data_IF_734350496995
#
_entry.id   IF_734350496995
#
_cell.length_a   1.000
_cell.length_b   1.000
_cell.length_c   1.000
_cell.angle_alpha   90.00
_cell.angle_beta   90.00
_cell.angle_gamma   90.00
#
_symmetry.space_group_name_H-M   'P 1'
#
loop_
_entity.id
_entity.type
_entity.pdbx_description
1 polymer ?
#
# COMPACT_ATOMS: atom_id res chain seq x y z
N UNK A 1 10.49 28.55 5.89
CA UNK A 1 11.56 29.11 4.80
C UNK A 1 12.22 28.08 4.36
N UNK A 2 11.88 27.68 2.99
CA UNK A 2 13.01 27.04 2.25
C UNK A 2 14.49 27.07 2.07
N UNK A 3 15.16 25.92 3.11
CA UNK A 3 16.15 26.30 2.90
C UNK A 3 16.59 25.50 1.65
N UNK A 4 17.33 26.79 0.64
CA UNK A 4 17.71 25.96 -0.92
C UNK A 4 19.15 25.55 -0.29
N UNK A 5 18.88 23.85 -0.28
CA UNK A 5 19.83 23.10 -0.37
C UNK A 5 20.29 22.89 -1.62
N UNK A 6 22.11 23.78 -1.60
CA UNK A 6 22.46 23.23 -3.06
C UNK A 6 23.05 21.81 -3.06
N UNK A 7 23.21 21.02 -4.29
CA UNK A 7 23.44 19.85 -4.49
C UNK A 7 24.38 20.26 -5.74
N UNK A 8 25.40 19.02 -6.25
CA UNK A 8 26.38 19.28 -6.90
C UNK A 8 25.64 18.47 -8.46
N UNK A 9 25.73 18.86 -9.31
CA UNK A 9 25.15 18.59 -10.96
C UNK A 9 26.38 17.81 -11.57
N UNK A 10 26.80 16.85 -11.37
CA UNK A 10 27.60 16.32 -11.74
C UNK A 10 27.21 15.06 -13.51
N UNK A 11 26.08 15.53 -14.20
CA UNK A 11 25.82 14.60 -14.69
C UNK A 11 26.28 14.79 -16.28
N UNK A 12 26.49 16.02 -16.49
CA UNK A 12 27.50 16.04 -17.70
C UNK A 12 28.67 14.78 -17.85
N UNK A 13 29.25 14.57 -16.39
CA UNK A 13 30.33 13.47 -16.40
C UNK A 13 29.88 12.35 -16.04
N UNK A 14 28.67 11.93 -16.28
CA UNK A 14 28.48 10.44 -16.08
C UNK A 14 27.68 10.36 -14.39
N UNK A 15 28.09 10.84 -13.50
CA UNK A 15 28.46 10.43 -12.51
C UNK A 15 26.82 11.24 -10.92
N UNK A 16 25.72 12.31 -12.33
CA UNK A 16 24.56 12.61 -11.36
C UNK A 16 24.86 13.67 -10.49
N UNK A 17 23.37 13.89 -9.62
CA UNK A 17 23.08 14.50 -8.93
C UNK A 17 23.89 13.83 -7.67
N UNK A 18 24.64 14.61 -6.78
CA UNK A 18 25.07 14.28 -5.21
C UNK A 18 24.82 15.30 -4.71
N UNK A 19 24.78 14.89 -3.34
CA UNK A 19 24.27 15.55 -2.36
C UNK A 19 25.02 15.40 -0.50
N UNK A 20 25.24 15.95 -0.30
CA UNK A 20 25.68 15.86 1.23
C UNK A 20 27.91 16.06 0.80
N UNK A 21 27.80 17.08 0.19
CA UNK A 21 29.03 17.45 -0.26
C UNK A 21 29.04 19.36 -0.35
N UNK A 22 30.83 19.56 -0.02
CA UNK A 22 30.63 20.77 -0.34
C UNK A 22 31.06 21.65 -2.23
N UNK A 23 30.61 22.72 -2.35
CA UNK A 23 31.12 23.24 -3.40
C UNK A 23 32.45 23.02 -3.98
N UNK A 24 33.45 23.02 -3.29
CA UNK A 24 34.99 22.78 -3.48
C UNK A 24 35.18 21.26 -3.97
N UNK A 25 34.32 20.54 -3.30
CA UNK A 25 34.09 18.66 -3.74
C UNK A 25 33.34 19.10 -4.89
N UNK A 26 32.39 19.22 -5.21
CA UNK A 26 31.35 19.00 -6.35
C UNK A 26 32.44 19.51 -7.86
N UNK A 27 33.50 21.20 -7.44
CA UNK A 27 34.25 21.31 -9.00
C UNK A 27 35.27 20.89 -9.12
N UNK A 28 35.86 20.34 -7.91
CA UNK A 28 37.21 19.96 -7.92
C UNK A 28 37.25 18.16 -8.31
N UNK A 29 36.22 17.72 -7.20
CA UNK A 29 36.26 15.95 -7.11
C UNK A 29 35.82 15.83 -8.98
N UNK A 30 34.46 16.12 -8.73
CA UNK A 30 33.29 15.37 -9.94
C UNK A 30 33.20 16.56 -10.96
N UNK A 31 34.00 18.04 -10.63
CA UNK A 31 34.06 18.74 -11.95
C UNK A 31 32.19 19.23 -12.28
N UNK A 32 31.37 19.32 -11.78
CA UNK A 32 30.08 19.02 -11.51
C UNK A 32 30.05 20.70 -11.25
N UNK A 33 28.28 21.10 -11.69
CA UNK A 33 27.75 22.13 -11.57
C UNK A 33 27.82 22.44 -10.10
N UNK A 34 27.84 23.43 -9.45
CA UNK A 34 27.25 23.49 -7.69
C UNK A 34 25.78 24.51 -8.16
N UNK A 35 24.47 23.88 -7.96
CA UNK A 35 23.30 24.29 -8.30
C UNK A 35 22.16 24.20 -7.25
N UNK A 36 21.20 25.12 -7.01
CA UNK A 36 20.18 25.01 -5.90
C UNK A 36 19.43 23.98 -6.69
N UNK A 37 19.02 23.07 -5.14
CA UNK A 37 18.42 21.56 -5.73
C UNK A 37 17.09 21.83 -6.05
N UNK A 38 16.54 22.94 -5.69
CA UNK A 38 15.17 23.03 -6.45
C UNK A 38 15.45 23.48 -8.45
N UNK A 39 16.20 23.04 -8.77
CA UNK A 39 15.82 23.64 -10.19
C UNK A 39 16.35 22.21 -11.24
N UNK A 40 16.29 20.87 -10.56
CA UNK A 40 15.90 19.94 -10.93
C UNK A 40 14.93 18.76 -10.94
N UNK A 41 14.81 19.04 -9.75
CA UNK A 41 13.46 17.85 -9.19
C UNK A 41 12.53 17.99 -9.85
N UNK A 42 11.76 17.64 -10.95
CA UNK A 42 9.83 17.72 -11.24
C UNK A 42 9.56 17.44 -10.91
N UNK A 43 9.93 17.56 -8.98
CA UNK A 43 8.85 16.88 -7.90
C UNK A 43 6.87 16.95 -8.88
N UNK A 44 6.53 16.34 -8.98
CA UNK A 44 5.12 17.20 -8.70
C UNK A 44 5.15 16.28 -7.12
N UNK A 45 4.58 17.46 -5.56
CA UNK A 45 4.86 17.26 -4.68
C UNK A 45 3.57 16.11 -4.24
N UNK A 46 4.19 14.57 -4.16
CA UNK A 46 3.53 13.57 -4.26
C UNK A 46 2.60 13.66 -2.43
N UNK A 47 1.89 14.21 -2.22
CA UNK A 47 0.55 13.99 -1.25
C UNK A 47 0.92 13.03 -0.69
N UNK A 48 0.74 12.55 0.86
CA UNK A 48 0.96 11.31 1.77
C UNK A 48 -0.06 11.65 2.34
N UNK A 49 -0.56 11.03 3.44
CA UNK A 49 -2.02 11.50 4.58
C UNK A 49 -1.39 9.81 5.47
N UNK A 50 -1.04 10.40 6.49
CA UNK A 50 -0.75 9.43 7.72
C UNK A 50 -1.86 8.95 7.89
N UNK A 51 -1.59 7.34 8.25
CA UNK A 51 -2.83 5.99 8.41
C UNK A 51 -2.54 5.97 9.84
N UNK A 52 -1.44 5.72 10.52
CA UNK A 52 -1.21 5.25 11.95
C UNK A 52 0.39 5.23 12.18
N UNK A 53 0.59 5.26 13.57
CA UNK A 53 1.95 5.15 13.96
C UNK A 53 1.74 3.56 14.25
N UNK A 54 2.61 2.65 13.56
CA UNK A 54 2.60 1.25 14.06
C UNK A 54 3.65 1.28 15.15
N UNK A 55 3.48 -0.05 16.28
CA UNK A 55 4.04 -0.83 17.23
C UNK A 55 5.42 -0.43 17.33
N UNK A 56 6.26 -0.47 16.19
CA UNK A 56 7.41 -0.75 15.64
C UNK A 56 8.12 0.60 15.56
N UNK A 57 7.20 1.97 15.88
CA UNK A 57 7.38 2.96 15.69
C UNK A 57 7.52 3.70 14.33
N UNK A 58 7.55 2.76 13.01
CA UNK A 58 7.49 3.18 12.25
C UNK A 58 6.05 3.96 11.34
N UNK A 59 5.77 4.49 10.52
CA UNK A 59 4.75 5.37 10.25
C UNK A 59 4.17 5.12 8.73
N UNK A 60 3.01 4.41 8.91
CA UNK A 60 2.40 4.00 7.74
C UNK A 60 1.73 5.30 7.06
N UNK A 61 1.79 5.54 5.64
CA UNK A 61 0.98 6.76 5.00
C UNK A 61 0.67 5.82 3.94
N UNK A 62 -0.57 6.76 3.12
CA UNK A 62 -1.37 6.29 2.08
C UNK A 62 -0.81 6.60 1.21
N UNK A 63 -0.91 7.29 0.23
CA UNK A 63 -0.58 8.52 -0.96
C UNK A 63 -1.97 8.99 -1.15
N UNK A 64 -2.16 9.96 -1.64
CA UNK A 64 -3.67 10.78 -1.74
C UNK A 64 -4.30 10.90 -3.12
N UNK A 65 -3.42 10.31 -4.05
CA UNK A 65 -4.30 10.39 -5.52
C UNK A 65 -3.78 8.58 -5.55
N UNK A 66 -4.53 8.27 -6.04
CA UNK A 66 -4.44 6.99 -7.27
C UNK A 66 -3.72 7.06 -7.93
N UNK A 67 -2.45 6.01 -7.88
CA UNK A 67 -1.02 6.10 -8.94
C UNK A 67 -1.74 5.43 -10.35
N UNK A 68 -2.99 4.44 -10.44
CA UNK A 68 -3.45 4.45 -11.92
C UNK A 68 -4.81 3.83 -11.18
N UNK A 69 -6.08 3.26 -12.60
CA UNK A 69 -7.14 2.65 -12.06
C UNK A 69 -6.31 0.93 -12.46
N UNK A 70 -6.79 -0.01 -11.29
CA UNK A 70 -6.44 -1.81 -11.65
C UNK A 70 -7.54 -2.66 -11.28
N UNK A 71 -7.70 -3.38 -11.78
CA UNK A 71 -8.19 -4.89 -10.96
C UNK A 71 -7.44 -5.39 -10.14
N UNK A 72 -7.93 -6.18 -8.90
CA UNK A 72 -7.13 -6.24 -7.81
C UNK A 72 -6.68 -8.18 -8.26
N UNK A 73 -7.60 -8.52 -9.17
CA UNK A 73 -7.21 -10.12 -9.54
C UNK A 73 -8.03 -9.74 -11.26
N UNK A 74 -7.49 -10.43 -12.22
CA UNK A 74 -7.86 -10.67 -13.31
C UNK A 74 -9.29 -11.41 -13.63
N UNK A 75 -8.89 -12.79 -12.62
CA UNK A 75 -10.62 -13.23 -12.69
C UNK A 75 -10.60 -13.66 -11.17
N UNK A 76 -12.06 -14.00 -11.25
CA UNK A 76 -13.03 -14.06 -10.06
C UNK A 76 -13.81 -15.02 -9.39
N UNK A 77 -13.63 -16.34 -10.30
CA UNK A 77 -14.13 -17.42 -10.21
C UNK A 77 -13.60 -18.33 -8.74
N UNK A 78 -12.80 -18.45 -8.12
CA UNK A 78 -12.36 -19.09 -7.16
C UNK A 78 -11.83 -17.55 -5.94
N UNK A 79 -12.00 -18.65 -5.07
CA UNK A 79 -11.89 -18.12 -3.43
C UNK A 79 -10.43 -17.59 -3.58
N UNK A 80 -9.14 -18.27 -4.06
CA UNK A 80 -7.87 -17.70 -4.06
C UNK A 80 -8.18 -16.14 -4.76
N UNK A 81 -8.79 -15.96 -5.87
CA UNK A 81 -8.71 -14.31 -6.11
C UNK A 81 -8.74 -13.46 -5.06
N UNK A 82 -9.52 -13.71 -3.94
CA UNK A 82 -9.55 -12.52 -2.46
C UNK A 82 -7.79 -12.16 -2.26
N UNK A 83 -7.06 -12.73 -2.75
CA UNK A 83 -5.71 -12.60 -2.27
C UNK A 83 -4.98 -11.59 -2.70
N UNK A 84 -4.19 -10.99 -1.90
CA UNK A 84 -2.91 -10.10 -2.45
C UNK A 84 -1.65 -10.80 -3.23
N UNK A 85 -1.51 -12.03 -2.51
CA UNK A 85 -0.98 -12.99 -3.32
C UNK A 85 -2.10 -14.40 -2.99
N UNK A 86 -1.86 -15.16 -4.09
CA UNK A 86 -2.85 -16.28 -3.72
C UNK A 86 -1.72 -17.86 -4.07
N UNK A 87 -3.02 -18.91 -4.01
CA UNK A 87 -2.18 -20.32 -4.24
C UNK A 87 -2.85 -20.86 -5.59
N UNK A 88 -3.10 -22.31 -5.68
CA UNK A 88 -3.82 -22.90 -6.72
C UNK A 88 -5.58 -22.58 -6.86
N UNK A 89 -6.33 -22.27 -8.14
CA UNK A 89 -7.08 -22.19 -7.94
C UNK A 89 -7.72 -23.73 -8.23
N UNK A 90 -9.26 -23.71 -8.20
CA UNK A 90 -9.96 -25.05 -7.52
C UNK A 90 -9.22 -26.46 -7.18
N UNK A 91 -7.87 -25.63 -6.17
CA UNK A 91 -7.94 -26.63 -5.08
C UNK A 91 -9.09 -26.90 -3.92
N UNK A 92 -8.77 -27.94 -3.56
CA UNK A 92 -9.44 -28.90 -2.21
C UNK A 92 -9.33 -28.26 -0.71
N UNK A 93 -8.44 -27.62 -0.44
CA UNK A 93 -7.71 -26.97 0.62
C UNK A 93 -7.69 -25.57 0.53
N UNK A 94 -8.16 -25.50 1.68
CA UNK A 94 -7.23 -23.89 2.50
C UNK A 94 -5.80 -23.30 2.57
N UNK A 95 -5.32 -24.22 2.43
CA UNK A 95 -3.74 -24.12 2.44
C UNK A 95 -2.95 -24.09 1.60
N UNK A 96 -3.60 -24.49 0.02
CA UNK A 96 -3.58 -24.41 -1.13
C UNK A 96 -4.07 -23.63 -1.94
N UNK A 97 -5.47 -23.24 -1.60
CA UNK A 97 -5.81 -21.68 -2.28
C UNK A 97 -5.06 -20.84 -2.02
N UNK A 98 -5.09 -20.17 -0.58
CA UNK A 98 -4.61 -19.47 -0.50
C UNK A 98 -2.73 -19.39 -0.29
N UNK A 99 -2.09 -20.27 -0.67
CA UNK A 99 -0.37 -20.32 -0.43
C UNK A 99 -0.26 -18.43 -1.51
N UNK A 100 0.50 -18.28 -0.95
CA UNK A 100 1.60 -16.56 -1.30
C UNK A 100 2.62 -17.05 -2.35
N UNK A 101 1.80 -17.78 -3.30
CA UNK A 101 2.81 -18.49 -4.63
C UNK A 101 2.67 -17.44 -6.34
N UNK A 102 1.29 -16.94 -6.44
CA UNK A 102 1.07 -16.24 -7.44
C UNK A 102 0.67 -14.44 -6.83
N UNK A 103 1.33 -13.68 -7.74
CA UNK A 103 1.15 -12.29 -7.54
C UNK A 103 -0.38 -11.99 -8.37
N UNK A 104 -1.33 -11.14 -7.21
CA UNK A 104 -2.60 -10.80 -7.78
C UNK A 104 -2.24 -9.40 -8.93
N UNK A 105 -3.15 -9.22 -9.86
CA UNK A 105 -2.39 -8.00 -10.37
C UNK A 105 -2.48 -6.38 -10.20
N UNK A 106 -3.62 -6.38 -8.86
CA UNK A 106 -2.95 -5.26 -7.76
C UNK A 106 -1.40 -4.77 -7.22
N UNK A 107 -0.75 -6.20 -6.98
CA UNK A 107 0.21 -6.76 -6.16
C UNK A 107 1.39 -6.02 -7.96
N UNK A 108 1.11 -6.76 -8.54
CA UNK A 108 2.18 -6.81 -9.68
C UNK A 108 1.98 -4.96 -10.50
N UNK A 109 0.68 -4.38 -10.08
CA UNK A 109 0.84 -3.04 -10.33
C UNK A 109 1.68 -2.01 -9.39
N UNK A 110 1.45 -2.49 -8.00
CA UNK A 110 2.17 -1.79 -6.70
C UNK A 110 3.91 -1.70 -7.11
N UNK A 111 4.20 -3.58 -7.17
CA UNK A 111 5.60 -3.76 -7.39
C UNK A 111 6.05 -2.74 -8.82
N UNK A 112 5.71 -2.88 -9.83
CA UNK A 112 6.13 -1.88 -11.33
C UNK A 112 5.97 -0.20 -10.50
N UNK A 113 4.96 0.05 -10.48
CA UNK A 113 5.12 1.65 -9.47
C UNK A 113 5.97 1.50 -8.29
N UNK A 114 6.24 0.78 -7.23
CA UNK A 114 7.64 0.95 -6.71
C UNK A 114 8.95 0.87 -6.98
N UNK A 115 8.73 0.52 -8.17
CA UNK A 115 10.49 0.10 -8.92
C UNK A 115 10.51 1.37 -9.79
N UNK A 116 9.71 1.78 -9.94
CA UNK A 116 9.33 2.88 -10.98
C UNK A 116 10.30 4.28 -10.28
N UNK A 117 9.28 4.66 -8.85
CA UNK A 117 9.08 5.50 -8.15
C UNK A 117 9.86 5.91 -7.19
N UNK A 118 9.88 4.76 -6.37
CA UNK A 118 10.13 4.30 -4.68
C UNK A 118 11.63 3.58 -4.49
N UNK A 119 12.06 3.00 -5.59
CA UNK A 119 13.33 2.18 -5.11
C UNK A 119 14.75 3.02 -4.50
N UNK A 120 14.68 4.28 -5.24
CA UNK A 120 15.50 5.11 -4.64
C UNK A 120 15.69 5.79 -3.11
N UNK A 121 14.21 5.50 -2.66
CA UNK A 121 13.90 6.17 -1.56
C UNK A 121 13.78 4.66 -0.22
N UNK A 122 14.48 3.52 -1.26
CA UNK A 122 14.24 2.25 0.17
C UNK A 122 15.12 2.11 1.48
N UNK A 123 16.33 3.35 1.67
CA UNK A 123 16.70 3.19 2.73
C UNK A 123 16.10 4.18 3.78
N UNK A 124 15.05 4.62 3.84
CA UNK A 124 13.76 5.48 4.74
C UNK A 124 12.77 4.54 4.52
N UNK A 125 12.32 3.74 3.79
CA UNK A 125 10.85 2.91 3.86
C UNK A 125 11.08 1.88 4.62
N UNK A 126 10.63 1.29 5.73
CA UNK A 126 10.55 0.62 6.54
C UNK A 126 9.46 -0.61 5.98
N UNK A 127 9.63 -2.13 6.17
CA UNK A 127 9.32 -3.76 6.25
C UNK A 127 7.96 -3.54 7.35
N UNK A 128 7.12 -3.02 7.75
CA UNK A 128 6.33 -3.25 8.33
C UNK A 128 5.66 -4.03 8.44
N UNK A 129 4.85 -4.48 7.24
CA UNK A 129 4.67 -5.43 7.16
C UNK A 129 2.60 -5.13 6.53
N UNK A 130 2.23 -5.67 5.64
CA UNK A 130 0.63 -5.30 5.01
C UNK A 130 -0.25 -6.28 5.28
N UNK A 131 -1.28 -6.56 6.01
CA UNK A 131 -2.05 -7.24 6.15
C UNK A 131 -3.39 -7.85 5.23
N UNK A 132 -3.69 -8.72 4.88
CA UNK A 132 -4.80 -9.37 3.32
C UNK A 132 -5.23 -10.58 4.27
N UNK A 133 -5.92 -10.72 5.69
CA UNK A 133 -6.16 -11.21 6.12
C UNK A 133 -7.55 -11.99 5.59
N UNK A 134 -7.06 -13.29 5.41
CA UNK A 134 -7.98 -14.20 4.58
C UNK A 134 -8.60 -15.43 6.21
N UNK A 135 -8.53 -15.37 7.13
CA UNK A 135 -8.97 -15.63 8.28
C UNK A 135 -10.96 -15.53 8.20
N UNK A 136 -11.19 -16.81 8.21
CA UNK A 136 -12.57 -16.95 7.87
C UNK A 136 -13.13 -16.47 8.65
N UNK A 137 -14.62 -15.87 8.86
CA UNK A 137 -15.83 -15.64 9.28
C UNK A 137 -16.92 -16.68 9.55
N UNK A 138 -16.60 -16.90 8.11
CA UNK A 138 -17.89 -18.20 7.72
C UNK A 138 -17.60 -18.86 6.29
N UNK A 139 -17.84 -20.06 6.21
CA UNK A 139 -17.45 -20.84 4.97
C UNK A 139 -15.95 -21.36 5.22
N UNK A 140 -15.50 -21.79 3.97
CA UNK A 140 -14.52 -23.01 3.72
C UNK A 140 -13.12 -22.57 3.32
N UNK A 141 -13.22 -21.20 2.47
CA UNK A 141 -12.42 -20.38 1.68
C UNK A 141 -12.03 -21.00 0.67
N UNK A 142 -12.59 -21.84 -0.40
CA UNK A 142 -12.28 -22.72 -1.28
C UNK A 142 -13.05 -22.75 -2.10
N UNK A 143 -12.71 -22.54 -3.47
CA UNK A 143 -13.52 -22.53 -4.91
C UNK A 143 -14.82 -21.52 -5.06
N UNK A 144 -15.73 -21.72 -5.33
CA UNK A 144 -17.08 -21.40 -5.53
C UNK A 144 -17.97 -21.18 -4.28
N UNK A 145 -17.71 -22.24 -2.93
CA UNK A 145 -18.23 -22.10 -1.86
C UNK A 145 -18.37 -20.69 -1.51
N UNK A 146 -19.33 -20.47 -0.89
CA UNK A 146 -19.69 -18.99 0.00
C UNK A 146 -18.82 -19.12 0.93
N UNK A 147 -17.85 -18.11 1.09
CA UNK A 147 -17.10 -17.90 2.52
C UNK A 147 -17.27 -16.41 2.39
N UNK A 148 -16.95 -15.68 3.66
CA UNK A 148 -17.21 -14.21 4.15
C UNK A 148 -15.86 -14.36 5.18
N UNK A 149 -14.96 -13.38 5.05
CA UNK A 149 -13.34 -13.13 5.42
C UNK A 149 -13.58 -12.58 6.90
N UNK A 150 -12.61 -12.38 7.48
CA UNK A 150 -12.56 -12.02 8.48
C UNK A 150 -13.03 -10.22 9.26
N UNK A 151 -12.32 -9.76 8.22
CA UNK A 151 -12.75 -8.42 7.91
C UNK A 151 -14.56 -8.58 7.49
N UNK A 152 -15.04 -9.33 7.30
CA UNK A 152 -16.26 -8.60 7.06
C UNK A 152 -17.07 -9.00 7.97
N UNK A 153 -16.95 -9.98 9.10
CA UNK A 153 -17.47 -10.63 10.24
C UNK A 153 -16.70 -9.25 11.42
N UNK A 154 -16.05 -8.73 11.40
CA UNK A 154 -15.84 -7.59 12.60
C UNK A 154 -16.14 -6.53 11.63
N UNK A 155 -16.30 -5.82 10.74
CA UNK A 155 -16.92 -4.34 10.07
C UNK A 155 -18.26 -4.26 9.66
N UNK A 156 -18.82 -5.53 9.24
CA UNK A 156 -20.43 -5.68 8.93
C UNK A 156 -21.19 -6.02 10.30
N UNK A 157 -20.58 -6.99 10.88
CA UNK A 157 -21.43 -7.51 11.63
C UNK A 157 -21.35 -7.09 13.02
N UNK A 158 -20.17 -6.82 13.28
CA UNK A 158 -19.84 -7.06 14.97
C UNK A 158 -19.42 -5.48 14.91
N UNK A 159 -18.90 -4.90 14.34
CA UNK A 159 -18.33 -3.17 14.32
C UNK A 159 -17.13 -3.04 15.40
N UNK A 160 -16.03 -3.77 14.97
CA UNK A 160 -14.97 -4.09 15.98
C UNK A 160 -14.29 -4.12 15.03
N UNK A 161 -13.56 -3.37 14.09
CA UNK A 161 -11.88 -3.18 13.47
C UNK A 161 -10.98 -3.86 14.62
N UNK A 162 -9.98 -4.00 14.05
CA UNK A 162 -8.40 -4.30 14.28
C UNK A 162 -7.31 -4.07 13.41
N UNK A 163 -6.38 -3.34 14.37
CA UNK A 163 -5.31 -3.42 13.37
C UNK A 163 -4.28 -4.72 13.61
N UNK A 164 -4.05 -5.65 14.38
CA UNK A 164 -3.48 -7.14 14.95
C UNK A 164 -3.62 -7.91 13.37
N UNK A 165 -2.90 -8.42 12.65
CA UNK A 165 -2.94 -9.28 11.40
C UNK A 165 -3.59 -10.56 12.03
N UNK A 166 -4.37 -11.36 12.03
CA UNK A 166 -4.46 -12.76 12.76
C UNK A 166 -4.03 -13.60 12.38
N UNK A 167 -3.24 -13.65 11.00
CA UNK A 167 -2.59 -15.05 10.62
C UNK A 167 -1.26 -14.62 9.89
N UNK A 168 0.13 -14.83 10.78
CA UNK A 168 0.78 -14.75 9.82
C UNK A 168 1.07 -14.69 8.56
N UNK A 169 0.50 -15.69 7.82
CA UNK A 169 0.38 -16.02 6.28
C UNK A 169 -0.16 -15.34 5.51
N UNK A 170 -1.43 -13.79 6.04
CA UNK A 170 -1.25 -12.99 5.80
C UNK A 170 -0.97 -11.71 5.88
N UNK A 171 0.21 -11.38 6.94
CA UNK A 171 0.97 -10.65 6.99
C UNK A 171 2.34 -10.57 5.71
N UNK A 172 1.74 -9.79 5.23
CA UNK A 172 2.90 -9.73 3.85
C UNK A 172 3.72 -8.89 4.29
N UNK A 173 5.15 -9.33 4.16
CA UNK A 173 6.58 -8.61 4.33
C UNK A 173 7.20 -9.49 3.15
N UNK A 174 8.49 -8.27 2.86
CA UNK A 174 9.43 -9.09 2.33
C UNK A 174 10.24 -9.97 2.82
N UNK A 175 11.50 -10.62 2.14
CA UNK A 175 12.55 -12.14 2.30
C UNK A 175 13.79 -11.39 3.47
N UNK A 176 13.78 -10.30 3.63
CA UNK A 176 14.43 -9.41 4.82
C UNK A 176 13.64 -9.79 6.28
N UNK A 177 12.26 -9.52 6.09
CA UNK A 177 11.64 -8.97 7.14
C UNK A 177 12.08 -10.71 8.46
N UNK A 178 11.49 -10.27 9.42
CA UNK A 178 11.90 -11.07 10.75
C UNK A 178 10.25 -11.72 11.19
N UNK A 179 9.37 -11.21 10.47
CA UNK A 179 8.05 -11.02 10.88
C UNK A 179 7.46 -11.54 9.85
N UNK A 180 5.83 -12.23 9.40
CA UNK A 180 5.12 -12.26 8.31
C UNK A 180 5.80 -13.63 7.33
N UNK A 181 4.67 -13.60 5.89
CA UNK A 181 5.42 -14.24 5.14
C UNK A 181 6.27 -14.58 4.37
N UNK A 182 7.24 -13.44 4.12
CA UNK A 182 8.06 -12.91 3.63
C UNK A 182 8.16 -13.27 1.65
N UNK A 183 6.65 -12.70 1.62
CA UNK A 183 6.61 -13.52 0.03
C UNK A 183 6.69 -12.15 -0.31
N UNK A 184 6.50 -10.47 -0.54
CA UNK A 184 6.73 -9.44 -0.78
C UNK A 184 8.31 -9.53 -2.20
N UNK A 185 8.12 -8.33 -2.98
CA UNK A 185 9.63 -8.21 -3.72
C UNK A 185 9.80 -6.69 -3.08
N UNK A 186 9.18 -5.93 -2.94
CA UNK A 186 8.99 -4.63 -2.37
C UNK A 186 7.97 -4.72 -0.56
N UNK A 187 8.41 -3.53 0.24
CA UNK A 187 7.87 -3.26 0.97
C UNK A 187 6.64 -2.35 0.53
N UNK A 188 5.29 -2.82 0.09
CA UNK A 188 4.41 -1.76 -0.87
C UNK A 188 3.29 -2.70 -0.49
N UNK A 189 2.18 -2.18 -0.44
CA UNK A 189 0.46 -2.58 -0.28
C UNK A 189 -0.15 -1.82 -0.44
N UNK A 190 -1.71 -2.15 0.15
CA UNK A 190 -2.57 -1.14 0.43
C UNK A 190 -3.01 -1.05 1.81
N UNK A 191 -4.23 0.17 2.17
CA UNK A 191 -4.96 0.17 3.24
C UNK A 191 -5.93 -1.12 3.66
N UNK A 192 -5.90 -1.74 4.93
CA UNK A 192 -6.96 -2.22 5.21
C UNK A 192 -8.28 -1.64 5.37
N UNK A 193 -9.47 -2.58 4.98
CA UNK A 193 -10.61 -2.07 5.89
C UNK A 193 -11.02 -1.57 6.75
N UNK A 194 -10.22 -1.86 8.14
CA UNK A 194 -10.17 -2.00 9.60
C UNK A 194 -9.52 -1.01 9.71
N UNK A 195 -8.28 -0.44 9.05
CA UNK A 195 -7.79 0.72 8.90
C UNK A 195 -8.98 1.95 8.54
N UNK A 196 -9.04 1.95 7.12
CA UNK A 196 -10.35 2.50 6.78
C UNK A 196 -11.94 3.01 8.10
N UNK A 197 -12.06 1.39 8.47
CA UNK A 197 -12.91 1.69 9.38
C UNK A 197 -12.60 2.78 10.83
N UNK A 198 -11.35 3.03 11.01
CA UNK A 198 -10.63 3.13 12.02
C UNK A 198 -10.50 4.89 11.63
N UNK A 199 -10.36 5.27 10.78
CA UNK A 199 -10.66 6.94 9.93
C UNK A 199 -12.03 7.17 9.65
N UNK A 200 -13.19 6.46 10.02
CA UNK A 200 -14.43 7.10 10.06
C UNK A 200 -14.94 6.56 8.76
N UNK A 201 -14.62 4.96 7.92
CA UNK A 201 -15.27 4.62 6.90
C UNK A 201 -16.35 3.78 7.48
N UNK A 202 -17.69 3.85 6.88
CA UNK A 202 -18.92 2.81 7.64
C UNK A 202 -19.08 1.88 6.37
N UNK A 203 -19.43 0.54 6.78
CA UNK A 203 -19.79 -0.38 5.79
C UNK A 203 -21.32 -0.02 5.31
N UNK A 204 -21.77 0.80 4.23
CA UNK A 204 -22.44 1.36 3.37
C UNK A 204 -23.14 2.32 4.05
N UNK A 205 -22.19 3.42 4.23
CA UNK A 205 -22.98 5.07 4.68
C UNK A 205 -21.64 5.67 4.14
N UNK A 206 -22.60 6.18 3.60
CA UNK A 206 -22.26 7.76 2.82
C UNK A 206 -21.62 8.62 4.06
N UNK A 207 -20.02 8.83 4.61
CA UNK A 207 -19.17 9.68 5.47
C UNK A 207 -17.94 10.31 4.86
N UNK A 208 -18.35 11.56 4.12
CA UNK A 208 -17.42 12.55 3.04
C UNK A 208 -16.17 13.39 4.16
N UNK A 209 -16.44 13.03 5.38
CA UNK A 209 -15.76 14.33 6.63
C UNK A 209 -14.91 13.73 6.95
N UNK A 210 -13.79 11.63 6.76
CA UNK A 210 -12.91 11.61 7.59
C UNK A 210 -11.44 11.73 6.32
N UNK A 211 -10.52 11.65 7.11
CA UNK A 211 -9.35 12.84 6.17
C UNK A 211 -9.20 11.41 5.30
N UNK A 212 -9.26 10.45 4.99
CA UNK A 212 -8.90 9.30 3.68
C UNK A 212 -9.24 9.49 2.78
N UNK A 213 -10.31 10.72 2.92
CA UNK A 213 -11.36 10.49 1.45
C UNK A 213 -11.33 11.67 0.58
N UNK A 214 -11.01 11.36 -0.67
CA UNK A 214 -10.57 11.79 -1.73
C UNK A 214 -11.21 12.07 -3.01
N UNK A 215 -12.81 11.63 -2.83
CA UNK A 215 -13.48 11.80 -3.68
C UNK A 215 -13.39 10.79 -4.75
N UNK A 216 -12.13 9.76 -4.74
CA UNK A 216 -11.91 8.68 -6.04
C UNK A 216 -12.73 7.12 -5.01
N UNK A 217 -12.79 6.28 -5.58
CA UNK A 217 -13.05 5.55 -5.25
C UNK A 217 -11.59 4.40 -5.21
N UNK A 218 -11.78 3.33 -4.52
CA UNK A 218 -9.87 2.61 -4.27
C UNK A 218 -10.37 1.55 -3.83
N UNK A 219 -9.41 0.34 -4.00
CA UNK A 219 -9.18 -1.15 -3.35
C UNK A 219 -8.34 -0.92 -1.83
N UNK A 220 -9.10 -1.78 -1.03
CA UNK A 220 -8.49 -1.98 0.30
C UNK A 220 -7.86 -3.58 -0.09
N UNK A 221 -6.97 -3.73 0.89
CA UNK A 221 -6.15 -5.27 1.02
C UNK A 221 -7.17 -6.11 1.55
N UNK A 222 -8.02 -5.73 1.98
CA UNK A 222 -9.21 -6.96 2.70
C UNK A 222 -10.26 -7.55 2.05
N UNK A 223 -9.83 -8.91 1.99
CA UNK A 223 -11.47 -9.91 1.27
C UNK A 223 -12.37 -9.54 2.12
N UNK A 224 -13.27 -9.60 1.52
CA UNK A 224 -14.84 -9.25 1.91
C UNK A 224 -15.65 -10.93 1.84
N UNK A 225 -15.52 -11.20 0.54
CA UNK A 225 -16.46 -12.72 0.71
C UNK A 225 -15.71 -13.15 -0.69
N UNK A 226 -16.27 -15.10 -0.71
CA UNK A 226 -16.28 -15.53 -1.83
C UNK A 226 -17.62 -16.41 -2.20
N UNK A 227 -18.47 -15.98 -3.21
CA UNK A 227 -19.24 -17.01 -3.52
C UNK A 227 -19.52 -17.72 -5.08
N UNK A 228 -19.70 -17.29 -6.08
CA UNK A 228 -19.72 -17.38 -7.67
C UNK A 228 -18.43 -16.48 -7.58
N UNK A 229 -17.86 -15.18 -7.00
CA UNK A 229 -17.16 -14.41 -7.42
C UNK A 229 -16.46 -14.17 -6.47
N UNK A 230 -15.18 -13.51 -6.60
CA UNK A 230 -14.35 -12.89 -5.19
C UNK A 230 -14.46 -12.35 -5.27
N UNK A 231 -14.45 -11.18 -4.14
CA UNK A 231 -14.55 -9.70 -3.83
C UNK A 231 -13.99 -9.38 -2.45
N UNK A 232 -13.22 -7.99 -2.60
CA UNK A 232 -12.42 -7.42 -1.92
C UNK A 232 -13.19 -5.68 -1.30
N UNK A 233 -12.76 -6.06 -0.17
CA UNK A 233 -13.83 -4.68 0.47
C UNK A 233 -13.07 -3.32 -0.33
N UNK A 234 -13.59 -2.01 -0.88
CA UNK A 234 -13.10 -1.02 -1.76
C UNK A 234 -13.61 0.37 -0.68
N UNK A 235 -13.22 1.33 -0.83
CA UNK A 235 -13.91 2.53 0.23
C UNK A 235 -14.88 3.12 -1.73
N UNK A 236 -15.92 3.89 -1.78
CA UNK A 236 -16.81 4.13 -2.78
C UNK A 236 -16.49 5.99 -2.44
N UNK A 237 -16.38 6.65 -3.68
CA UNK A 237 -16.31 7.99 -4.20
C UNK A 237 -16.99 9.23 -2.86
N UNK A 238 -18.25 7.79 -1.69
CA UNK A 238 -18.62 8.97 -0.64
C UNK A 238 -18.22 8.63 0.58
N UNK A 239 -16.82 8.09 0.77
CA UNK A 239 -16.16 7.51 1.54
C UNK A 239 -16.91 6.47 2.13
N UNK A 240 -17.68 5.55 1.94
CA UNK A 240 -18.56 4.76 1.97
C UNK A 240 -17.58 3.68 2.15
N UNK A 241 -17.56 2.27 3.14
CA UNK A 241 -16.76 1.14 3.40
C UNK A 241 -17.79 0.32 1.69
N UNK A 242 -17.26 -0.48 1.32
CA UNK A 242 -18.05 -1.40 0.31
C UNK A 242 -17.13 -2.26 0.02
N UNK A 243 -17.72 -2.90 -1.22
CA UNK A 243 -16.90 -4.26 -2.03
C UNK A 243 -17.08 -3.84 -3.55
N UNK A 244 -16.05 -4.74 -4.05
CA UNK A 244 -15.83 -4.59 -5.23
C UNK A 244 -15.40 -6.05 -5.40
N UNK A 245 -15.96 -6.56 -7.06
CA UNK A 245 -15.66 -8.23 -7.83
C UNK A 245 -14.40 -7.39 -8.33
N UNK A 246 -13.64 -8.71 -7.99
CA UNK A 246 -11.84 -7.98 -7.92
C UNK A 246 -11.29 -7.96 -9.65
N UNK A 247 -12.10 -8.05 -10.57
CA UNK A 247 -11.53 -8.38 -11.92
C UNK A 247 -12.37 -6.64 -12.40
N UNK A 248 -12.79 -5.97 -11.64
CA UNK A 248 -13.22 -4.40 -11.74
C UNK A 248 -11.71 -3.76 -11.49
N UNK A 249 -11.97 -2.60 -12.68
CA UNK A 249 -11.37 -1.31 -12.53
C UNK A 249 -11.85 -0.38 -11.06
N UNK A 250 -10.42 -0.54 -10.41
CA UNK A 250 -11.14 1.03 -9.39
C UNK A 250 -9.21 1.01 -9.13
N UNK A 251 -9.73 2.83 -8.53
CA UNK A 251 -8.24 3.16 -8.19
C UNK A 251 -7.30 2.46 -7.39
N UNK A 252 -5.93 2.82 -6.86
CA UNK A 252 -4.74 2.25 -6.35
C UNK A 252 -3.95 3.04 -5.55
N UNK A 253 -4.36 3.40 -4.58
CA UNK A 253 -3.71 4.21 -3.06
C UNK A 253 -2.69 3.50 -2.87
N UNK A 254 -1.26 3.87 -2.98
CA UNK A 254 -0.17 2.98 -2.49
C UNK A 254 -0.17 3.11 -1.14
N UNK A 255 0.25 2.25 -0.34
CA UNK A 255 0.61 2.54 1.30
C UNK A 255 2.46 1.87 1.25
N UNK A 256 3.66 2.87 2.16
CA UNK A 256 4.39 2.16 2.73
C UNK A 256 4.48 2.56 4.04
N UNK A 257 5.55 1.77 4.64
CA UNK A 257 5.73 2.60 6.15
C UNK A 257 6.64 3.42 5.95
N UNK A 258 7.50 4.72 6.89
CA UNK A 258 8.38 4.87 6.85
C UNK A 258 9.38 4.73 8.34
N UNK A 259 10.44 4.26 7.95
CA UNK A 259 11.80 4.24 9.18
C UNK A 259 11.14 5.16 10.31
N UNK A 260 11.09 5.66 11.55
CA UNK A 260 11.15 6.42 12.87
C UNK A 260 12.17 7.67 12.89
N UNK A 261 13.09 6.81 11.69
CA UNK A 261 14.29 7.89 11.84
C UNK A 261 14.37 8.75 10.41
N UNK A 262 13.04 8.88 9.53
CA UNK A 262 13.05 9.18 8.55
C UNK A 262 12.57 10.62 8.86
N UNK A 263 13.52 11.37 8.31
CA UNK A 263 13.65 12.48 8.49
C UNK A 263 12.03 13.38 7.52
N UNK A 264 11.58 13.66 8.40
CA UNK A 264 10.27 14.94 7.93
C UNK A 264 11.12 16.36 8.03
N UNK A 265 11.35 16.91 6.58
CA UNK A 265 11.31 18.40 6.00
C UNK A 265 10.58 19.46 6.28
N UNK A 266 10.26 19.73 7.24
CA UNK A 266 9.27 21.07 7.61
C UNK A 266 8.61 21.94 6.37
N UNK A 267 8.16 21.27 5.26
CA UNK A 267 8.12 22.40 4.31
C UNK A 267 6.08 22.43 3.93
N UNK A 268 5.38 21.60 4.73
CA UNK A 268 3.97 21.44 4.81
C UNK A 268 3.43 22.04 6.00
N UNK A 269 2.35 22.85 5.79
CA UNK A 269 1.85 23.65 6.57
C UNK A 269 0.59 23.36 6.76
N UNK A 270 0.60 21.64 7.30
CA UNK A 270 -0.38 20.81 7.45
C UNK A 270 -1.96 21.24 7.20
N UNK A 271 -2.07 22.05 5.97
CA UNK A 271 -3.02 21.94 5.43
C UNK A 271 -3.31 21.47 4.46
N UNK A 272 -4.63 20.54 3.77
CA UNK A 272 -4.56 20.12 2.35
C UNK A 272 -5.27 21.32 2.00
#
# INVERSE_FOLDING_TARGET
QCVSTKVCDATSNGVGMIVGIDEATCTGNFNGTWTNANATYGSKDELWRIIRINEDGTIRIIKEDSINSSRFNENQDDAAYVGYMYGTTDSTTYASTHANTNSSTIKTTLDTWYQNNLVNYSSIIADSGFCGDRSLSSGTGIGTTRTEYGAFGRLRKNKTPQFKCPQSNDLYTTATSTKGNKALTYPIGLITADEVAYAGGVNGEINNNYYLVNNEPFWTMSPFHSVSSAGVWGVGPGGDLGNGYVHRGVGVRAVINLKSTAEIIDGGNGTL
#
